data_IF_684632230513
#
_entry.id   IF_684632230513
#
_cell.length_a   1.000
_cell.length_b   1.000
_cell.length_c   1.000
_cell.angle_alpha   90.00
_cell.angle_beta   90.00
_cell.angle_gamma   90.00
#
_symmetry.space_group_name_H-M   'P 1'
#
loop_
_entity.id
_entity.type
_entity.pdbx_description
1 polymer ?
#
# COMPACT_ATOMS: atom_id res chain seq x y z
N UNK A 1 -14.57 2.87 -0.94
CA UNK A 1 -15.99 3.33 -0.81
C UNK A 1 -15.73 4.25 0.12
N UNK A 2 -15.24 5.77 0.03
CA UNK A 2 -14.81 6.41 1.05
C UNK A 2 -15.71 7.62 0.80
N UNK A 3 -16.14 8.08 2.34
CA UNK A 3 -17.16 8.94 2.71
C UNK A 3 -16.76 10.28 3.32
N UNK A 4 -17.19 11.26 3.12
CA UNK A 4 -16.72 12.39 4.35
C UNK A 4 -17.75 12.31 5.19
N UNK A 5 -17.06 12.52 6.60
CA UNK A 5 -18.21 12.43 7.95
C UNK A 5 -19.17 14.30 7.58
N UNK A 6 -20.33 13.73 7.02
CA UNK A 6 -21.16 15.62 7.04
C UNK A 6 -21.73 16.12 8.56
N UNK A 7 -21.44 17.23 8.15
CA UNK A 7 -22.15 18.21 9.28
C UNK A 7 -23.53 18.25 9.02
N UNK A 8 -24.34 17.12 9.93
CA UNK A 8 -25.52 17.17 9.77
C UNK A 8 -26.20 18.93 10.39
N UNK A 9 -26.77 19.87 9.39
CA UNK A 9 -27.72 20.77 9.42
C UNK A 9 -28.58 20.45 9.42
N UNK A 10 -29.72 20.66 10.89
CA UNK A 10 -31.17 20.63 11.07
C UNK A 10 -31.34 21.90 10.58
N UNK A 11 -32.17 22.20 9.83
CA UNK A 11 -33.28 22.75 8.79
C UNK A 11 -34.34 22.73 10.02
N UNK A 12 -34.82 23.45 11.26
CA UNK A 12 -36.38 23.79 11.75
C UNK A 12 -36.71 25.16 11.01
N UNK A 13 -37.75 24.64 10.09
CA UNK A 13 -38.97 25.71 10.09
C UNK A 13 -39.96 26.42 11.01
N UNK A 14 -39.77 27.06 11.41
CA UNK A 14 -40.81 27.94 12.16
C UNK A 14 -42.04 28.28 11.90
N UNK A 15 -42.68 28.20 12.86
CA UNK A 15 -44.35 28.41 12.55
C UNK A 15 -44.64 29.72 13.87
N UNK A 16 -44.97 30.59 13.21
CA UNK A 16 -45.24 31.83 14.02
C UNK A 16 -46.72 31.56 14.67
N UNK A 17 -46.66 31.74 15.98
CA UNK A 17 -48.39 32.16 16.10
C UNK A 17 -47.89 33.55 17.54
N UNK A 18 -48.98 34.56 17.37
CA UNK A 18 -48.89 35.69 18.40
C UNK A 18 -49.82 35.11 19.31
N UNK A 19 -49.40 35.36 20.63
CA UNK A 19 -50.48 36.01 21.56
C UNK A 19 -50.35 36.79 22.87
N UNK A 20 -49.89 38.08 23.31
CA UNK A 20 -50.80 38.92 23.98
C UNK A 20 -50.05 38.75 25.79
N UNK A 21 -49.20 39.56 26.29
CA UNK A 21 -49.86 40.66 27.22
C UNK A 21 -49.82 40.16 28.31
N UNK A 22 -49.51 39.81 29.73
CA UNK A 22 -50.28 41.03 30.96
C UNK A 22 -48.74 41.16 31.71
N UNK A 23 -49.12 42.38 32.74
CA UNK A 23 -47.84 42.85 33.18
C UNK A 23 -48.27 42.39 34.76
N UNK A 24 -47.10 42.43 35.82
CA UNK A 24 -47.35 42.61 36.81
C UNK A 24 -46.25 42.73 37.88
N UNK A 25 -45.08 43.56 38.23
CA UNK A 25 -45.12 44.27 39.35
C UNK A 25 -44.66 43.46 40.55
N UNK A 26 -42.96 44.44 40.63
CA UNK A 26 -42.59 43.66 42.41
C UNK A 26 -42.34 42.89 43.26
N UNK A 27 -41.59 42.92 43.63
CA UNK A 27 -41.42 43.13 45.33
C UNK A 27 -39.44 42.58 45.20
N UNK A 28 -38.70 43.74 45.70
CA UNK A 28 -36.87 43.81 46.48
C UNK A 28 -37.36 42.77 47.51
N UNK A 29 -35.75 41.89 47.53
CA UNK A 29 -35.66 41.64 48.89
C UNK A 29 -34.07 41.52 48.45
N UNK A 30 -33.14 42.18 49.42
CA UNK A 30 -32.08 41.85 49.01
C UNK A 30 -31.10 40.76 49.90
N UNK A 31 -30.56 40.30 49.46
CA UNK A 31 -29.81 38.92 50.54
C UNK A 31 -28.73 38.94 49.70
N UNK A 32 -27.24 39.70 50.31
CA UNK A 32 -26.08 39.58 50.04
C UNK A 32 -25.76 37.93 50.54
N UNK A 33 -25.65 36.78 49.49
CA UNK A 33 -25.08 35.79 50.01
C UNK A 33 -23.99 35.09 48.66
N UNK A 34 -23.09 35.21 49.74
CA UNK A 34 -21.47 34.69 48.94
C UNK A 34 -21.66 33.78 47.91
N UNK A 35 -21.94 34.15 46.38
CA UNK A 35 -21.99 33.32 45.29
C UNK A 35 -20.54 33.22 45.03
N UNK A 36 -19.65 31.89 45.36
CA UNK A 36 -18.82 31.40 44.61
C UNK A 36 -19.03 31.29 43.40
N UNK A 37 -18.30 31.61 42.29
CA UNK A 37 -18.68 31.17 41.18
C UNK A 37 -18.05 29.54 40.85
N UNK A 38 -19.67 28.68 41.16
CA UNK A 38 -19.43 27.61 40.27
C UNK A 38 -18.54 27.57 38.80
N UNK A 39 -17.44 27.17 38.46
CA UNK A 39 -16.82 26.68 37.25
C UNK A 39 -17.91 25.83 36.82
N UNK A 40 -18.90 25.92 36.61
CA UNK A 40 -19.51 24.67 35.30
C UNK A 40 -18.22 23.88 34.78
N UNK A 41 -18.15 23.10 35.18
CA UNK A 41 -16.76 22.30 34.22
C UNK A 41 -18.14 21.63 32.94
N UNK A 42 -18.60 22.29 32.11
CA UNK A 42 -19.32 21.63 30.69
C UNK A 42 -17.97 20.60 30.67
N UNK A 43 -19.23 19.55 31.01
CA UNK A 43 -18.40 17.96 30.40
C UNK A 43 -17.82 18.12 29.45
N UNK A 44 -16.10 18.09 29.24
CA UNK A 44 -15.57 17.97 27.69
C UNK A 44 -16.61 17.37 27.06
N UNK A 45 -17.62 17.75 26.01
CA UNK A 45 -17.75 16.97 25.25
C UNK A 45 -16.38 15.99 24.68
N UNK A 46 -16.55 14.69 24.65
CA UNK A 46 -15.41 14.09 24.46
C UNK A 46 -15.76 14.72 22.66
N UNK A 47 -14.63 14.78 21.79
CA UNK A 47 -13.86 14.63 20.48
C UNK A 47 -14.97 13.22 19.88
N UNK A 48 -15.75 13.70 19.20
CA UNK A 48 -16.58 12.84 18.30
C UNK A 48 -15.29 11.82 17.31
N UNK A 49 -14.80 12.36 17.03
CA UNK A 49 -13.37 11.55 16.54
C UNK A 49 -12.42 10.92 17.37
N UNK A 50 -12.37 11.18 18.38
CA UNK A 50 -11.44 10.44 19.55
C UNK A 50 -12.31 9.48 19.74
N UNK A 51 -13.88 9.32 19.80
CA UNK A 51 -14.63 8.36 20.23
C UNK A 51 -14.85 7.52 19.27
N UNK A 52 -14.52 7.80 18.40
CA UNK A 52 -14.66 6.98 17.08
C UNK A 52 -13.61 6.12 16.85
N UNK A 53 -11.91 6.60 16.92
CA UNK A 53 -11.15 6.40 17.31
C UNK A 53 -10.91 4.67 17.98
N UNK A 54 -11.69 5.03 19.40
CA UNK A 54 -11.39 4.49 20.76
C UNK A 54 -10.95 3.15 20.42
N UNK A 55 -11.71 2.64 19.34
CA UNK A 55 -11.46 1.13 19.12
C UNK A 55 -10.75 0.42 18.73
N UNK A 56 -9.70 1.69 17.62
CA UNK A 56 -9.10 1.15 16.81
C UNK A 56 -7.75 0.99 18.01
N UNK A 57 -7.89 2.17 18.89
CA UNK A 57 -6.59 2.02 19.57
C UNK A 57 -6.70 1.20 21.05
N UNK A 58 -7.89 1.05 21.30
CA UNK A 58 -8.17 -0.56 21.88
C UNK A 58 -7.62 -1.55 21.48
N UNK A 59 -7.74 -1.83 20.14
CA UNK A 59 -7.51 -3.46 19.41
C UNK A 59 -6.28 -3.16 19.49
N UNK A 60 -5.18 -2.11 19.58
CA UNK A 60 -3.94 -2.64 19.54
C UNK A 60 -3.21 -2.19 20.98
N UNK A 61 -4.06 -1.97 21.89
CA UNK A 61 -3.66 -1.90 23.18
C UNK A 61 -2.71 -0.62 23.37
N UNK A 62 -2.73 -0.04 22.63
CA UNK A 62 -1.96 1.75 22.45
C UNK A 62 -2.27 2.50 24.11
N UNK A 63 -3.19 2.56 24.57
CA UNK A 63 -3.13 2.93 26.18
C UNK A 63 -2.14 2.51 27.01
N UNK A 64 -2.15 1.05 26.88
CA UNK A 64 -1.19 0.57 28.16
C UNK A 64 0.76 0.84 27.15
N UNK A 65 0.32 0.53 26.08
CA UNK A 65 1.85 1.02 25.40
C UNK A 65 2.14 2.44 25.68
N UNK A 66 1.65 3.69 25.86
CA UNK A 66 1.99 5.14 25.68
C UNK A 66 2.98 5.22 26.67
N UNK A 67 2.69 4.98 27.92
CA UNK A 67 3.15 5.21 29.27
C UNK A 67 4.91 4.40 29.17
N UNK A 68 5.15 3.53 28.45
CA UNK A 68 6.28 3.09 28.13
C UNK A 68 7.02 3.80 27.13
N UNK A 69 6.35 4.15 25.49
CA UNK A 69 7.02 4.93 24.32
C UNK A 69 5.71 5.33 23.97
N UNK A 70 6.13 6.95 22.99
CA UNK A 70 5.19 7.18 22.20
C UNK A 70 5.97 7.38 21.33
N UNK A 71 6.88 7.12 20.58
CA UNK A 71 7.92 6.81 19.72
C UNK A 71 8.81 8.47 19.38
N UNK A 72 9.23 8.93 20.62
CA UNK A 72 9.54 10.12 20.43
C UNK A 72 11.29 9.92 19.96
N UNK A 73 11.86 10.67 18.94
CA UNK A 73 12.87 10.86 18.32
C UNK A 73 13.18 10.09 17.10
N UNK A 74 11.62 8.85 16.84
CA UNK A 74 11.84 8.13 15.92
C UNK A 74 11.22 8.90 14.43
N UNK A 75 12.11 8.55 13.35
CA UNK A 75 11.56 9.40 12.13
C UNK A 75 11.12 7.80 11.30
N UNK A 76 9.63 7.90 10.76
CA UNK A 76 9.14 7.18 10.58
C UNK A 76 8.93 7.58 8.70
N UNK A 77 9.75 7.32 8.07
CA UNK A 77 9.35 7.40 5.78
C UNK A 77 7.69 6.88 5.85
N UNK A 78 7.30 7.51 5.09
CA UNK A 78 6.55 7.23 4.67
C UNK A 78 6.67 7.57 3.34
N UNK A 79 6.28 6.42 2.35
CA UNK A 79 6.74 6.31 1.71
C UNK A 79 5.22 5.78 0.64
N UNK A 80 4.47 7.24 -0.32
CA UNK A 80 3.17 7.09 -0.42
C UNK A 80 2.49 8.18 -1.32
N UNK A 81 1.78 9.22 -1.24
CA UNK A 81 1.28 9.90 -2.24
C UNK A 81 1.57 11.28 -1.89
N UNK A 82 2.34 11.48 -0.76
CA UNK A 82 2.99 12.37 -0.07
C UNK A 82 1.95 12.58 0.91
N UNK A 83 2.18 13.77 1.82
CA UNK A 83 1.58 14.48 3.31
C UNK A 83 1.39 15.43 3.64
N UNK A 84 0.11 15.97 3.69
CA UNK A 84 0.10 17.89 3.93
C UNK A 84 0.75 17.93 5.27
N UNK A 85 1.48 18.89 5.67
CA UNK A 85 2.12 18.93 6.99
C UNK A 85 1.44 19.90 7.47
N UNK A 86 0.45 20.81 7.05
CA UNK A 86 -0.32 21.82 7.68
C UNK A 86 -1.26 21.41 7.94
N UNK A 87 -1.76 19.90 8.21
CA UNK A 87 -3.30 19.37 8.81
C UNK A 87 -2.91 19.45 10.33
N UNK A 88 -3.79 19.52 11.38
CA UNK A 88 -3.76 20.07 12.30
C UNK A 88 -3.13 19.02 13.32
N UNK A 89 -3.89 17.44 13.30
CA UNK A 89 -2.95 16.77 14.08
C UNK A 89 -2.00 16.47 13.38
N UNK A 90 -1.01 16.68 12.40
CA UNK A 90 0.74 16.65 12.05
C UNK A 90 1.10 17.77 12.12
N UNK A 91 0.29 18.96 12.85
CA UNK A 91 1.34 20.19 12.40
C UNK A 91 2.42 19.98 13.52
N UNK A 92 3.92 20.28 12.76
CA UNK A 92 4.87 20.49 13.08
C UNK A 92 5.36 18.61 12.99
N UNK A 93 5.35 17.78 12.84
CA UNK A 93 5.58 16.53 13.00
C UNK A 93 6.11 15.92 11.69
N UNK A 94 5.74 16.65 10.31
CA UNK A 94 6.24 16.21 9.08
C UNK A 94 7.13 16.60 8.27
N UNK A 95 8.38 16.28 7.96
CA UNK A 95 8.85 16.71 7.02
C UNK A 95 9.38 16.65 5.63
N UNK A 96 8.64 17.34 4.68
CA UNK A 96 8.64 17.00 3.60
C UNK A 96 10.09 16.76 2.69
N UNK A 97 10.02 15.62 2.10
CA UNK A 97 11.20 15.08 1.15
C UNK A 97 10.74 15.14 -0.18
N UNK A 98 11.71 14.23 -0.98
CA UNK A 98 12.04 14.75 -2.62
C UNK A 98 10.53 14.49 -3.05
N UNK A 99 9.76 14.33 -4.20
CA UNK A 99 8.97 13.45 -5.24
C UNK A 99 9.44 12.73 -6.20
N UNK A 100 9.19 11.62 -5.99
CA UNK A 100 10.20 10.63 -6.75
C UNK A 100 8.98 10.20 -7.95
N UNK A 101 7.44 10.49 -7.87
CA UNK A 101 6.60 10.50 -8.95
C UNK A 101 7.28 10.66 -10.72
N UNK A 102 7.64 12.06 -11.12
CA UNK A 102 8.64 12.00 -12.29
C UNK A 102 7.11 13.17 -12.98
N UNK A 103 6.08 13.85 -12.41
CA UNK A 103 4.94 14.28 -12.77
C UNK A 103 4.95 15.40 -11.50
N UNK A 104 4.45 16.94 -12.37
CA UNK A 104 4.59 18.30 -11.80
C UNK A 104 3.33 18.36 -11.44
N UNK A 105 3.36 17.68 -10.11
CA UNK A 105 1.30 18.52 -9.23
C UNK A 105 1.86 19.13 -8.36
N UNK A 106 1.75 20.02 -7.79
CA UNK A 106 1.94 21.13 -7.10
C UNK A 106 0.90 20.59 -5.54
N UNK A 107 1.89 20.59 -4.57
CA UNK A 107 1.57 20.33 -3.35
C UNK A 107 0.17 21.06 -2.60
N UNK A 108 0.16 22.77 -3.24
CA UNK A 108 -1.32 23.24 -3.57
C UNK A 108 -2.35 22.21 -4.26
N UNK A 109 -1.76 21.47 -4.95
CA UNK A 109 -3.44 20.83 -5.56
C UNK A 109 -3.95 19.80 -4.73
N UNK A 110 -5.52 19.91 -4.14
CA UNK A 110 -6.59 19.26 -3.15
C UNK A 110 -6.23 17.67 -3.38
N UNK A 111 -5.70 17.18 -4.78
CA UNK A 111 -5.76 16.02 -4.51
C UNK A 111 -4.10 15.53 -4.43
N UNK A 112 -2.77 16.15 -4.14
CA UNK A 112 -2.05 15.95 -4.07
C UNK A 112 -1.96 15.16 -2.24
N UNK A 113 -0.98 13.90 -2.10
CA UNK A 113 -0.99 13.40 -0.95
C UNK A 113 -2.31 13.25 -0.11
N UNK A 114 -3.37 12.85 -0.56
CA UNK A 114 -5.00 12.24 -0.28
C UNK A 114 -4.90 11.21 0.80
N UNK A 115 -3.58 10.23 0.54
CA UNK A 115 -3.98 8.71 1.02
C UNK A 115 -2.68 8.81 1.86
N UNK A 116 -1.44 9.28 1.59
CA UNK A 116 -0.24 9.24 2.23
C UNK A 116 -0.85 10.46 3.80
N UNK A 117 -1.33 11.18 3.89
CA UNK A 117 -1.84 12.06 4.93
C UNK A 117 -2.49 11.36 5.73
N UNK A 118 -3.54 10.47 5.57
CA UNK A 118 -4.27 9.76 6.37
C UNK A 118 -3.41 8.66 7.01
N UNK A 119 -2.49 7.87 6.19
CA UNK A 119 -1.76 7.09 6.78
C UNK A 119 -0.79 7.81 7.72
N UNK A 120 -0.55 9.08 7.53
CA UNK A 120 0.50 9.67 8.64
C UNK A 120 -0.05 9.96 9.73
N UNK A 121 -1.59 10.73 9.29
CA UNK A 121 -2.11 10.59 10.54
C UNK A 121 -2.32 9.34 11.99
N UNK A 122 -2.11 8.57 11.02
CA UNK A 122 -2.55 6.79 11.92
C UNK A 122 -1.03 6.54 12.33
N UNK A 123 0.28 7.16 11.91
CA UNK A 123 1.31 7.23 13.07
C UNK A 123 1.59 8.00 13.65
N UNK A 124 1.78 9.11 13.52
CA UNK A 124 2.28 10.46 14.41
C UNK A 124 0.74 11.64 14.00
N UNK A 125 -0.04 11.20 14.15
CA UNK A 125 -1.51 12.22 14.97
C UNK A 125 -1.19 12.55 16.30
N UNK A 126 -0.75 13.96 16.22
CA UNK A 126 -0.82 13.73 18.00
C UNK A 126 -1.95 14.62 18.63
N UNK A 127 -3.32 14.79 17.91
CA UNK A 127 -4.49 15.36 17.86
C UNK A 127 -3.95 17.21 17.59
N UNK A 128 -5.23 18.12 18.31
CA UNK A 128 -4.69 19.50 18.13
C UNK A 128 -5.28 19.88 19.73
N UNK A 129 -5.65 21.38 19.96
CA UNK A 129 -6.11 21.66 21.27
C UNK A 129 -5.53 21.03 22.25
N UNK A 130 -4.44 21.21 22.20
CA UNK A 130 -3.46 20.60 23.83
C UNK A 130 -3.74 18.65 23.66
N UNK A 131 -3.93 18.02 22.67
CA UNK A 131 -4.11 16.56 22.42
C UNK A 131 -5.59 16.14 22.58
N UNK A 132 -6.38 16.74 23.37
CA UNK A 132 -8.14 16.69 23.12
C UNK A 132 -8.74 16.27 22.28
N UNK A 133 -8.40 17.05 21.00
CA UNK A 133 -9.28 16.69 20.19
C UNK A 133 -8.64 16.04 18.51
N UNK A 134 -8.93 15.47 18.08
CA UNK A 134 -8.44 15.02 16.42
C UNK A 134 -7.73 13.44 17.16
N UNK A 135 -6.99 12.59 15.64
CA UNK A 135 -6.60 11.69 15.41
C UNK A 135 -5.36 11.95 17.14
N UNK A 136 -5.39 10.72 17.43
CA UNK A 136 -4.33 10.62 17.71
C UNK A 136 -3.37 9.05 17.03
N UNK A 137 -2.35 8.81 16.54
CA UNK A 137 -1.53 7.82 15.52
C UNK A 137 -1.12 7.22 17.13
N UNK A 138 -0.49 5.52 16.00
CA UNK A 138 0.23 5.08 17.16
C UNK A 138 1.19 5.19 17.98
N UNK A 139 2.41 6.14 17.55
CA UNK A 139 3.57 7.30 17.68
C UNK A 139 3.21 8.58 17.97
N UNK A 140 2.25 8.93 18.51
CA UNK A 140 2.10 10.40 18.48
C UNK A 140 3.62 11.52 19.13
N UNK A 141 4.45 11.67 19.02
CA UNK A 141 5.46 11.67 18.94
C UNK A 141 6.99 11.54 18.23
N UNK A 142 6.48 10.51 17.28
CA UNK A 142 7.59 10.43 16.00
C UNK A 142 7.06 11.50 15.18
N UNK A 143 8.21 11.60 14.44
CA UNK A 143 8.25 12.07 13.07
C UNK A 143 7.82 11.80 11.76
N UNK A 144 7.40 11.94 10.54
CA UNK A 144 6.91 11.43 9.79
C UNK A 144 7.97 12.13 8.34
N UNK A 145 9.15 11.87 7.73
CA UNK A 145 9.25 12.14 6.75
C UNK A 145 8.88 11.45 5.52
N UNK A 146 8.08 12.53 4.24
CA UNK A 146 7.18 12.23 3.58
C UNK A 146 7.87 12.36 2.61
N UNK A 147 7.34 10.88 1.63
CA UNK A 147 8.42 10.32 0.47
C UNK A 147 7.62 10.24 -0.55
N UNK A 148 6.69 11.10 -1.47
CA UNK A 148 6.03 10.83 -2.60
C UNK A 148 6.33 10.12 -3.84
N UNK A 149 5.76 8.61 -3.89
CA UNK A 149 6.47 7.98 -5.08
C UNK A 149 5.18 7.59 -5.74
N UNK A 150 3.82 7.67 -5.18
CA UNK A 150 2.59 6.86 -6.11
C UNK A 150 1.72 8.85 -6.36
N UNK A 151 0.79 9.09 -7.27
CA UNK A 151 -0.35 9.71 -7.24
C UNK A 151 -1.45 8.78 -6.67
N UNK A 152 -2.30 10.04 -5.85
CA UNK A 152 -3.89 9.66 -5.62
C UNK A 152 -4.73 9.98 -7.02
N UNK A 153 -5.85 9.06 -7.31
CA UNK A 153 -6.79 8.92 -8.34
C UNK A 153 -7.19 10.08 -8.94
N UNK A 154 -7.35 11.40 -8.21
CA UNK A 154 -8.03 12.63 -8.11
C UNK A 154 -6.65 13.64 -8.91
N UNK A 155 -5.76 12.89 -8.88
CA UNK A 155 -4.86 13.77 -8.92
C UNK A 155 -4.96 14.04 -10.19
N UNK A 156 -4.58 15.39 -10.98
CA UNK A 156 -4.90 15.91 -12.68
C UNK A 156 -3.72 15.01 -13.22
N UNK A 157 -2.44 14.66 -13.09
CA UNK A 157 -1.61 14.36 -14.07
C UNK A 157 -1.50 12.25 -13.47
N UNK A 158 -2.64 11.88 -12.77
CA UNK A 158 -2.44 10.31 -12.78
C UNK A 158 -2.29 9.74 -14.10
N UNK A 159 -3.35 9.79 -15.12
CA UNK A 159 -2.95 9.02 -15.84
C UNK A 159 -1.82 9.29 -16.55
N UNK A 160 -0.89 10.45 -16.76
CA UNK A 160 0.44 10.52 -17.15
C UNK A 160 1.41 9.52 -16.41
N UNK A 161 1.20 9.53 -14.99
CA UNK A 161 1.81 9.19 -14.07
C UNK A 161 1.07 7.21 -14.16
N UNK A 162 0.25 6.86 -14.37
CA UNK A 162 -0.11 5.64 -14.54
C UNK A 162 0.69 5.19 -15.78
N UNK A 163 0.66 6.10 -16.98
CA UNK A 163 1.44 5.64 -18.16
C UNK A 163 2.81 5.32 -17.90
N UNK A 164 3.80 5.95 -17.00
CA UNK A 164 4.90 5.50 -16.63
C UNK A 164 4.98 4.92 -15.80
N UNK A 165 4.62 4.21 -14.66
CA UNK A 165 4.75 3.82 -13.61
C UNK A 165 5.07 2.50 -13.82
N UNK A 166 4.55 1.77 -14.66
CA UNK A 166 4.93 0.50 -15.15
C UNK A 166 6.34 -0.21 -15.03
N UNK A 167 7.11 1.19 -15.83
CA UNK A 167 8.72 0.65 -15.64
C UNK A 167 9.57 1.48 -15.26
N UNK A 168 8.94 2.35 -14.21
CA UNK A 168 9.61 3.06 -13.81
C UNK A 168 9.19 2.94 -11.97
N UNK A 169 7.88 2.97 -11.52
CA UNK A 169 7.30 2.96 -10.84
C UNK A 169 8.83 2.69 -9.37
N UNK A 170 9.18 0.78 -9.89
CA UNK A 170 9.92 0.39 -8.91
C UNK A 170 11.31 1.10 -9.25
N UNK A 171 11.83 1.66 -9.49
CA UNK A 171 13.62 2.40 -9.39
C UNK A 171 12.77 3.37 -8.74
N UNK A 172 12.12 4.03 -8.67
CA UNK A 172 11.30 5.04 -7.86
C UNK A 172 11.12 4.90 -6.86
N UNK A 173 10.74 3.43 -6.26
CA UNK A 173 10.16 3.21 -5.07
C UNK A 173 11.52 2.95 -4.78
N UNK A 174 12.81 2.50 -5.56
CA UNK A 174 14.08 1.87 -4.72
C UNK A 174 14.74 3.04 -4.31
N UNK A 175 14.29 4.36 -4.97
CA UNK A 175 15.03 5.37 -5.08
C UNK A 175 14.76 5.88 -3.33
N UNK A 176 13.55 6.53 -3.21
CA UNK A 176 12.58 6.56 -2.25
C UNK A 176 13.66 5.81 -0.63
N UNK A 177 13.02 4.46 -0.79
CA UNK A 177 13.45 3.57 0.25
C UNK A 177 14.85 4.47 0.53
N UNK A 178 16.14 4.05 -0.32
CA UNK A 178 17.80 4.29 -0.06
C UNK A 178 17.45 5.77 0.17
N UNK A 179 16.73 7.15 -0.01
CA UNK A 179 16.78 7.84 1.12
C UNK A 179 16.18 8.01 1.56
N UNK A 180 15.20 7.56 2.14
CA UNK A 180 14.79 6.79 3.98
C UNK A 180 16.04 6.88 4.84
N UNK A 181 16.26 5.38 4.40
CA UNK A 181 17.79 5.17 4.76
C UNK A 181 19.07 6.45 5.06
N UNK A 182 19.31 6.70 3.89
CA UNK A 182 20.24 7.80 4.40
C UNK A 182 19.81 8.78 4.54
N UNK A 183 18.27 9.43 5.01
CA UNK A 183 18.06 10.76 6.18
C UNK A 183 17.50 9.47 7.27
N UNK A 184 17.88 9.01 7.59
CA UNK A 184 18.63 8.18 9.18
C UNK A 184 16.39 8.03 9.49
N UNK A 185 15.77 7.47 8.43
CA UNK A 185 14.39 6.64 8.98
C UNK A 185 15.08 5.71 9.60
N UNK A 186 14.62 5.23 10.63
CA UNK A 186 14.06 4.07 11.93
C UNK A 186 13.06 2.98 11.35
N UNK A 187 12.11 3.14 10.43
CA UNK A 187 10.93 2.30 10.09
C UNK A 187 10.73 3.16 8.66
N UNK A 188 10.47 2.54 7.92
CA UNK A 188 9.19 2.24 6.64
C UNK A 188 8.16 1.78 6.69
N UNK A 189 7.52 2.36 6.11
CA UNK A 189 5.92 2.20 6.07
C UNK A 189 5.47 3.05 4.76
N UNK A 190 5.09 1.45 4.09
CA UNK A 190 4.96 1.51 2.52
C UNK A 190 3.39 0.98 2.45
N UNK A 191 2.44 1.97 1.90
CA UNK A 191 0.95 1.53 1.78
C UNK A 191 0.49 1.32 0.48
N UNK A 192 1.35 0.74 -0.72
CA UNK A 192 1.79 0.78 -2.13
C UNK A 192 1.97 -0.87 -2.03
N UNK A 193 1.74 -1.43 -3.55
CA UNK A 193 1.72 -2.87 -3.69
C UNK A 193 2.17 -3.06 -5.34
N UNK A 194 2.91 -3.82 -6.05
CA UNK A 194 3.06 -4.13 -7.23
C UNK A 194 3.18 -5.78 -7.72
N UNK A 195 2.35 -5.69 -8.91
CA UNK A 195 2.17 -7.33 -8.92
C UNK A 195 3.96 -8.08 -8.96
N UNK A 196 4.70 -7.65 -9.60
CA UNK A 196 6.31 -8.18 -9.71
C UNK A 196 7.23 -7.45 -8.92
N UNK A 197 8.20 -8.43 -8.33
CA UNK A 197 9.27 -8.71 -8.19
C UNK A 197 10.02 -7.54 -8.57
N UNK A 198 11.12 -6.67 -8.07
CA UNK A 198 12.07 -5.48 -8.81
C UNK A 198 13.66 -6.11 -7.82
N UNK A 199 14.65 -6.09 -8.96
CA UNK A 199 15.95 -6.14 -7.97
C UNK A 199 16.44 -5.04 -7.45
N UNK A 200 16.00 -3.80 -8.42
CA UNK A 200 16.17 -2.35 -7.59
C UNK A 200 15.80 -2.29 -6.20
N UNK A 201 14.44 -2.68 -5.85
CA UNK A 201 13.60 -2.62 -4.53
C UNK A 201 14.34 -3.66 -3.71
N UNK A 202 14.58 -5.08 -3.97
CA UNK A 202 15.13 -5.70 -3.59
C UNK A 202 16.96 -5.20 -2.90
N UNK A 203 17.14 -4.60 -3.53
CA UNK A 203 18.98 -4.26 -3.44
C UNK A 203 18.52 -2.72 -2.19
N UNK A 204 17.63 -2.06 -2.34
CA UNK A 204 17.62 -0.88 -1.48
C UNK A 204 16.51 -1.46 -0.01
N UNK A 205 15.81 -2.67 0.47
CA UNK A 205 15.72 -3.17 1.22
C UNK A 205 16.92 -4.03 1.82
N UNK A 206 17.30 -4.60 1.46
CA UNK A 206 19.31 -4.82 1.77
C UNK A 206 20.05 -4.22 2.48
N UNK A 207 19.76 -2.80 1.74
CA UNK A 207 20.67 -1.32 2.70
C UNK A 207 19.44 -0.83 3.42
N UNK A 208 18.62 -0.99 4.27
CA UNK A 208 17.48 -1.02 4.88
C UNK A 208 17.95 -2.15 5.86
N UNK A 209 17.61 -3.42 6.03
CA UNK A 209 18.04 -4.53 6.76
C UNK A 209 19.85 -3.98 7.42
N UNK A 210 20.42 -3.68 6.31
CA UNK A 210 21.88 -3.72 7.00
C UNK A 210 22.40 -2.28 8.12
N UNK A 211 20.86 -1.23 7.59
CA UNK A 211 20.92 -0.04 8.72
C UNK A 211 19.83 -0.49 9.87
N UNK A 212 19.28 -1.70 10.20
CA UNK A 212 18.60 -1.83 10.93
C UNK A 212 16.98 -0.89 10.83
N UNK A 213 16.74 -0.65 9.85
CA UNK A 213 15.86 -0.04 9.46
C UNK A 213 14.30 -0.81 9.58
N UNK A 214 13.53 -1.02 9.89
CA UNK A 214 12.22 -1.88 10.20
C UNK A 214 11.54 -1.37 8.83
N UNK A 215 10.98 -2.63 7.84
CA UNK A 215 10.71 -2.41 6.65
C UNK A 215 8.52 -2.37 6.78
N UNK A 216 7.59 -2.07 7.24
CA UNK A 216 6.76 -2.40 6.96
C UNK A 216 5.55 -2.09 5.60
N UNK A 217 4.77 -2.94 4.95
CA UNK A 217 4.35 -3.14 4.16
C UNK A 217 2.92 -3.53 4.10
N UNK A 218 1.84 -3.01 3.57
CA UNK A 218 0.83 -3.46 3.57
C UNK A 218 0.62 -4.47 2.67
N UNK A 219 -0.24 -5.74 3.26
CA UNK A 219 -0.61 -7.08 2.37
C UNK A 219 -1.36 -7.40 1.38
N UNK A 220 -1.78 -5.54 1.01
CA UNK A 220 -2.39 -5.72 -0.25
C UNK A 220 -3.93 -6.13 -0.10
N UNK A 221 -4.98 -5.46 -1.26
CA UNK A 221 -6.39 -5.32 -1.13
C UNK A 221 -6.91 -6.47 -2.46
N UNK A 222 -6.45 -7.62 -2.65
CA UNK A 222 -7.47 -8.24 -3.27
C UNK A 222 -7.41 -10.06 -2.83
N UNK A 223 -7.97 -9.87 -1.53
CA UNK A 223 -8.63 -11.09 -1.18
C UNK A 223 -9.82 -11.26 -1.58
N UNK A 224 -10.83 -10.37 -1.76
CA UNK A 224 -12.20 -10.80 -2.65
C UNK A 224 -12.10 -11.88 -3.79
N UNK A 225 -10.64 -10.79 -4.29
CA UNK A 225 -9.94 -11.82 -5.99
C UNK A 225 -10.06 -13.03 -5.85
N UNK A 226 -9.02 -13.73 -5.01
CA UNK A 226 -8.57 -14.89 -4.40
C UNK A 226 -9.85 -15.92 -4.84
N UNK A 227 -10.76 -15.42 -4.01
CA UNK A 227 -12.21 -16.85 -4.13
C UNK A 227 -12.59 -16.49 -5.21
N UNK A 228 -12.64 -15.78 -6.14
CA UNK A 228 -13.42 -15.18 -7.45
C UNK A 228 -12.19 -16.37 -8.64
N UNK A 229 -10.50 -16.29 -8.20
CA UNK A 229 -9.91 -16.84 -9.33
C UNK A 229 -10.11 -18.64 -9.03
N UNK A 230 -10.50 -18.71 -7.71
CA UNK A 230 -10.86 -20.36 -7.26
C UNK A 230 -8.92 -20.76 -6.58
N UNK A 231 -8.30 -19.71 -6.56
CA UNK A 231 -6.52 -20.24 -6.05
C UNK A 231 -6.41 -20.70 -4.52
N UNK A 232 -7.68 -19.59 -3.89
CA UNK A 232 -7.56 -19.93 -2.24
C UNK A 232 -6.66 -18.44 -1.98
N UNK A 233 -5.59 -18.37 -2.58
CA UNK A 233 -4.51 -17.31 -2.26
C UNK A 233 -4.36 -16.11 -3.11
N UNK A 234 -4.69 -15.19 -2.25
CA UNK A 234 -4.68 -13.61 -3.10
C UNK A 234 -3.00 -13.73 -3.75
N UNK A 235 -3.25 -12.67 -4.91
CA UNK A 235 -1.59 -12.69 -5.45
C UNK A 235 -0.83 -11.83 -4.59
N UNK A 236 0.34 -12.44 -4.84
CA UNK A 236 1.30 -11.57 -4.62
C UNK A 236 1.30 -10.18 -4.82
N UNK A 237 1.76 -9.75 -3.15
CA UNK A 237 2.00 -7.86 -3.50
C UNK A 237 3.37 -7.40 -2.90
N UNK A 238 4.25 -6.63 -4.18
CA UNK A 238 5.33 -6.33 -3.20
C UNK A 238 5.22 -4.81 -2.92
N UNK A 239 5.99 -4.52 -2.17
CA UNK A 239 7.66 -5.28 -1.63
C UNK A 239 6.50 -5.98 -0.15
N UNK A 240 5.44 -6.04 0.63
CA UNK A 240 5.50 -6.72 1.30
C UNK A 240 5.39 -8.59 1.39
N UNK A 241 5.80 -8.93 0.32
CA UNK A 241 5.86 -10.34 -0.73
C UNK A 241 7.41 -10.55 -0.08
N UNK A 242 8.34 -9.47 0.07
CA UNK A 242 10.02 -9.48 0.35
C UNK A 242 9.88 -10.22 1.76
N UNK A 243 11.05 -10.96 2.27
CA UNK A 243 11.52 -11.18 3.00
C UNK A 243 12.20 -10.28 3.79
N UNK A 244 12.21 -10.36 5.48
CA UNK A 244 11.93 -8.73 6.19
C UNK A 244 11.54 -7.77 6.28
N UNK A 245 10.36 -7.74 5.04
CA UNK A 245 9.61 -7.06 5.41
C UNK A 245 8.17 -7.18 6.16
N UNK A 246 7.69 -6.43 6.88
CA UNK A 246 6.62 -6.75 7.86
C UNK A 246 5.41 -6.75 7.32
N UNK A 247 4.60 -7.57 6.70
CA UNK A 247 3.39 -7.68 5.68
C UNK A 247 2.64 -7.56 6.70
N UNK A 248 1.43 -6.64 6.43
CA UNK A 248 0.50 -6.56 7.58
C UNK A 248 -0.99 -6.52 6.60
N UNK A 249 -1.76 -7.64 7.24
CA UNK A 249 -3.42 -7.96 7.25
C UNK A 249 -3.86 -6.92 7.74
N UNK A 250 -5.40 -6.55 7.29
CA UNK A 250 -6.55 -5.78 7.75
C UNK A 250 -7.31 -6.96 8.48
N UNK A 251 -7.95 -6.15 9.91
CA UNK A 251 -9.28 -6.49 10.52
C UNK A 251 -10.13 -5.70 10.53
N UNK A 252 -11.09 -6.25 11.19
CA UNK A 252 -12.60 -5.24 11.26
C UNK A 252 -12.20 -5.50 13.07
N UNK A 253 -13.70 -4.20 13.56
CA UNK A 253 -13.32 -4.27 15.24
C UNK A 253 -14.10 -5.50 15.45
N UNK A 254 -14.15 -6.46 15.24
CA UNK A 254 -14.55 -7.39 15.79
C UNK A 254 -13.17 -8.60 16.02
N UNK A 255 -12.07 -8.24 15.65
CA UNK A 255 -10.53 -8.83 14.95
C UNK A 255 -10.72 -9.53 13.95
N UNK A 256 -11.65 -10.18 13.50
CA UNK A 256 -11.80 -10.72 12.33
C UNK A 256 -11.45 -10.24 10.65
N UNK A 257 -10.40 -11.04 9.90
CA UNK A 257 -9.76 -11.03 8.66
C UNK A 257 -10.78 -9.83 7.78
N UNK A 258 -10.70 -8.58 7.28
CA UNK A 258 -11.24 -7.80 6.48
C UNK A 258 -11.48 -9.05 4.59
N UNK A 259 -12.70 -9.24 4.46
CA UNK A 259 -12.48 -9.97 2.93
C UNK A 259 -11.85 -9.41 2.13
N UNK A 260 -11.51 -7.83 1.99
CA UNK A 260 -10.67 -7.26 1.05
C UNK A 260 -9.20 -8.09 1.02
N UNK A 261 -8.62 -7.92 2.65
CA UNK A 261 -7.26 -8.32 3.02
C UNK A 261 -6.81 -9.35 2.02
N UNK A 262 -5.36 -9.08 1.16
CA UNK A 262 -5.08 -10.12 0.93
C UNK A 262 -4.14 -11.07 2.07
N UNK A 263 -4.68 -12.72 0.92
CA UNK A 263 -4.47 -13.90 2.12
C UNK A 263 -3.24 -14.63 1.54
N UNK A 264 -2.26 -14.28 1.87
CA UNK A 264 -1.24 -15.80 1.19
C UNK A 264 0.09 -15.66 2.09
N UNK A 265 1.09 -16.23 1.90
CA UNK A 265 2.46 -16.63 3.13
C UNK A 265 3.44 -15.71 3.60
N UNK A 266 3.27 -14.64 2.85
CA UNK A 266 3.72 -12.97 3.57
C UNK A 266 2.86 -12.82 4.98
N UNK A 267 1.39 -13.03 4.86
CA UNK A 267 1.29 -11.82 5.91
C UNK A 267 1.61 -12.98 7.29
N UNK A 268 2.17 -11.68 8.14
CA UNK A 268 3.08 -11.51 9.01
C UNK A 268 2.13 -11.12 10.33
N UNK A 269 1.42 -10.15 10.43
CA UNK A 269 0.16 -10.18 11.42
C UNK A 269 -0.55 -9.12 10.75
N UNK A 270 -1.49 -8.64 11.52
CA UNK A 270 -3.07 -8.23 11.16
C UNK A 270 -3.09 -6.82 11.86
N UNK A 271 -3.80 -5.96 11.85
CA UNK A 271 -4.22 -4.45 12.53
C UNK A 271 -5.29 -3.73 11.98
N UNK A 272 -6.06 -3.31 12.34
CA UNK A 272 -7.28 -2.53 11.75
C UNK A 272 -6.95 -1.52 10.75
N UNK A 273 -8.13 -1.98 10.08
CA UNK A 273 -8.16 -2.24 8.51
C UNK A 273 -9.63 -1.87 8.32
N UNK A 274 -10.51 -1.61 8.82
CA UNK A 274 -11.85 -1.46 8.50
C UNK A 274 -12.52 -0.06 8.68
N UNK A 275 -12.69 0.78 8.50
CA UNK A 275 -13.50 2.11 8.88
C UNK A 275 -12.86 2.71 9.84
N UNK A 276 -11.57 2.65 9.58
CA UNK A 276 -10.74 3.53 10.44
C UNK A 276 -10.36 4.57 10.36
N UNK A 277 -10.69 5.66 11.88
CA UNK A 277 -10.89 7.00 11.19
C UNK A 277 -9.28 7.50 11.42
N UNK A 278 -9.44 8.84 10.33
CA UNK A 278 -7.91 9.43 10.16
C UNK A 278 -8.26 10.77 9.71
N UNK A 279 -7.16 11.70 10.32
CA UNK A 279 -7.28 13.23 9.44
C UNK A 279 -6.89 13.20 7.47
N UNK A 280 -7.42 13.86 6.63
CA UNK A 280 -7.47 13.93 5.52
C UNK A 280 -6.47 15.12 5.36
N UNK A 281 -5.95 15.54 3.80
CA UNK A 281 -5.63 16.39 3.26
C UNK A 281 -6.19 17.44 3.87
N UNK A 282 -7.45 17.76 3.68
CA UNK A 282 -8.60 18.41 3.56
C UNK A 282 -8.51 19.50 5.34
N UNK A 283 -7.99 18.83 6.30
CA UNK A 283 -8.45 18.79 7.48
C UNK A 283 -9.53 18.18 7.79
N UNK A 284 -10.11 17.59 7.25
CA UNK A 284 -11.50 16.97 7.56
C UNK A 284 -11.29 15.27 8.12
N UNK A 285 -12.07 14.94 8.74
CA UNK A 285 -11.93 13.45 9.41
C UNK A 285 -12.61 12.32 8.33
N UNK A 286 -11.84 11.12 7.89
CA UNK A 286 -12.09 10.22 6.91
C UNK A 286 -12.39 8.86 7.63
N UNK A 287 -13.38 7.80 7.78
CA UNK A 287 -13.19 6.68 7.09
C UNK A 287 -12.57 5.64 6.38
N UNK A 288 -11.11 5.60 6.61
CA UNK A 288 -10.67 4.72 5.44
C UNK A 288 -10.71 3.12 5.44
N UNK A 289 -10.67 2.29 4.44
CA UNK A 289 -10.50 1.37 4.71
C UNK A 289 -9.43 0.41 3.75
N UNK A 290 -9.11 -0.48 4.27
CA UNK A 290 -7.74 -0.64 3.22
C UNK A 290 -6.60 -1.60 4.42
N UNK A 291 -5.08 -2.40 4.17
CA UNK A 291 -4.39 -3.06 4.07
C UNK A 291 -3.54 -1.63 5.06
N UNK A 292 -3.55 -0.66 3.77
CA UNK A 292 -2.48 1.01 4.23
C UNK A 292 -3.03 1.54 5.40
N UNK A 293 -4.52 1.92 6.31
CA UNK A 293 -4.06 1.95 7.50
C UNK A 293 -3.66 1.18 8.72
N UNK A 294 -3.57 -0.63 8.51
CA UNK A 294 -3.34 -1.64 9.13
C UNK A 294 -1.69 -1.55 9.20
N UNK A 295 -0.73 -1.26 7.99
CA UNK A 295 0.21 -1.29 7.73
C UNK A 295 0.83 0.13 8.49
N UNK A 296 -0.05 1.61 8.33
CA UNK A 296 0.34 2.64 8.95
C UNK A 296 0.45 1.98 10.37
N UNK A 297 -0.42 2.00 11.27
CA UNK A 297 -0.34 1.48 12.86
C UNK A 297 0.77 0.66 13.20
N UNK A 298 0.67 -0.40 12.38
CA UNK A 298 1.82 -1.14 12.80
C UNK A 298 3.13 -0.51 12.38
N UNK A 299 3.60 0.43 11.45
CA UNK A 299 4.65 1.01 11.84
C UNK A 299 4.86 2.22 13.07
N UNK A 300 3.61 2.98 13.22
CA UNK A 300 3.67 3.43 14.89
C UNK A 300 4.04 2.77 16.02
N UNK A 301 3.46 0.81 16.03
CA UNK A 301 4.04 0.36 16.84
C UNK A 301 5.68 0.11 16.70
N UNK A 302 5.93 -0.26 15.68
CA UNK A 302 7.50 -0.50 15.20
C UNK A 302 8.37 0.65 15.91
N UNK A 303 7.70 2.21 15.72
CA UNK A 303 8.44 3.50 15.99
C UNK A 303 8.34 3.11 17.87
N UNK A 304 7.40 2.65 18.27
CA UNK A 304 7.50 2.79 20.07
C UNK A 304 8.28 1.52 20.01
N UNK A 305 9.04 0.92 19.71
CA UNK A 305 9.47 0.08 20.34
C UNK A 305 10.77 0.49 19.74
N UNK A 306 10.97 0.73 18.50
CA UNK A 306 12.44 1.74 17.92
C UNK A 306 12.93 2.66 18.91
N UNK A 307 12.03 3.47 19.86
CA UNK A 307 12.29 4.61 20.64
C UNK A 307 12.89 3.85 21.94
N UNK A 308 12.23 2.71 22.64
CA UNK A 308 12.53 2.54 23.79
C UNK A 308 13.58 1.29 23.50
N UNK A 309 14.23 0.85 22.61
CA UNK A 309 14.92 -0.05 22.38
C UNK A 309 15.77 -0.15 20.98
N UNK A 310 16.38 1.34 21.22
CA UNK A 310 17.05 1.67 19.63
C UNK A 310 17.93 1.04 19.29
N UNK A 311 18.22 -0.15 20.13
CA UNK A 311 19.80 -1.13 19.95
C UNK A 311 18.97 -2.32 19.06
N UNK A 312 17.62 -2.82 19.04
CA UNK A 312 17.63 -4.06 18.34
C UNK A 312 17.04 -3.91 17.22
N UNK A 313 17.79 -5.60 16.85
CA UNK A 313 17.54 -4.79 14.95
C UNK A 313 16.48 -5.32 14.45
N UNK A 314 16.07 -4.86 13.26
CA UNK A 314 15.10 -4.92 12.39
C UNK A 314 14.28 -6.21 12.98
N UNK A 315 15.08 -7.38 12.84
CA UNK A 315 14.54 -9.13 12.68
C UNK A 315 14.15 -9.26 14.31
N UNK A 316 14.48 -8.56 15.30
CA UNK A 316 14.39 -8.44 16.87
C UNK A 316 13.36 -7.57 17.09
N UNK A 317 12.65 -6.78 16.37
CA UNK A 317 11.43 -6.12 16.15
C UNK A 317 10.18 -6.32 15.77
N UNK A 318 10.68 -7.03 14.65
CA UNK A 318 9.69 -8.02 13.93
C UNK A 318 9.28 -9.06 14.49
N UNK A 319 10.12 -9.88 15.59
CA UNK A 319 10.25 -11.33 16.28
C UNK A 319 8.78 -10.43 17.93
N UNK A 320 9.50 -9.45 18.04
CA UNK A 320 8.88 -8.63 19.29
C UNK A 320 7.60 -8.66 18.80
N UNK A 321 6.87 -8.28 18.11
CA UNK A 321 5.70 -7.74 17.24
C UNK A 321 4.92 -9.41 16.73
N UNK A 322 5.88 -10.38 16.16
CA UNK A 322 5.12 -11.34 15.86
C UNK A 322 4.74 -12.99 17.17
N UNK A 323 5.63 -12.71 18.36
CA UNK A 323 5.82 -13.27 19.22
C UNK A 323 4.71 -12.94 20.44
N UNK A 324 4.00 -11.44 20.44
CA UNK A 324 2.97 -11.30 20.91
C UNK A 324 1.86 -10.72 21.05
N UNK A 325 1.36 -11.11 20.13
CA UNK A 325 0.15 -10.57 19.39
C UNK A 325 -1.27 -10.79 20.04
N UNK A 326 -2.33 -9.60 20.41
CA UNK A 326 -3.16 -10.22 21.05
C UNK A 326 -3.78 -11.06 21.60
N UNK A 327 -4.12 -11.54 22.89
CA UNK A 327 -4.70 -12.39 23.17
C UNK A 327 -6.24 -12.56 22.47
N UNK A 328 -6.31 -14.17 22.21
CA UNK A 328 -7.47 -14.52 21.41
C UNK A 328 -7.45 -14.58 19.86
N UNK A 329 -6.28 -13.58 19.49
CA UNK A 329 -6.40 -13.30 18.08
C UNK A 329 -5.24 -14.69 17.07
N UNK A 330 -4.36 -15.00 18.26
CA UNK A 330 -3.41 -16.14 17.65
C UNK A 330 -4.11 -17.49 17.08
N UNK A 331 -3.82 -17.95 15.37
CA UNK A 331 -4.70 -18.66 15.38
C UNK A 331 -4.15 -20.00 15.79
N UNK A 332 -4.90 -21.29 15.87
CA UNK A 332 -4.64 -21.96 16.52
C UNK A 332 -3.12 -23.40 16.38
N UNK A 333 -2.66 -23.42 15.23
CA UNK A 333 -1.69 -23.45 14.68
C UNK A 333 -0.90 -22.35 14.78
N UNK A 334 -0.84 -21.23 15.36
CA UNK A 334 0.49 -20.38 15.92
C UNK A 334 0.61 -19.15 14.43
N UNK A 335 0.07 -19.39 13.50
CA UNK A 335 -0.03 -18.57 12.11
C UNK A 335 -0.97 -19.21 11.04
N UNK A 336 -1.81 -18.31 10.52
CA UNK A 336 -2.38 -18.28 8.91
C UNK A 336 -2.31 -17.29 8.03
N UNK A 337 -2.54 -17.48 6.69
CA UNK A 337 -2.40 -16.71 5.76
C UNK A 337 -3.27 -15.12 5.95
N UNK A 338 -4.60 -15.41 6.96
CA UNK A 338 -5.46 -14.19 7.01
C UNK A 338 -4.57 -13.21 7.58
N UNK A 339 -4.35 -13.53 9.11
CA UNK A 339 -3.82 -12.61 9.95
C UNK A 339 -2.75 -13.13 10.77
N UNK A 340 -1.57 -13.63 9.76
CA UNK A 340 -0.24 -13.98 10.36
C UNK A 340 -0.28 -14.60 11.73
N UNK A 341 0.73 -13.95 12.46
CA UNK A 341 0.87 -14.81 13.84
C UNK A 341 -0.36 -14.31 15.00
N UNK A 342 -1.46 -13.34 14.87
CA UNK A 342 -2.27 -12.44 15.05
C UNK A 342 -2.13 -11.27 14.87
N UNK A 343 -3.21 -10.21 15.40
CA UNK A 343 -3.38 -9.11 15.22
C UNK A 343 -2.18 -8.29 16.59
N UNK A 344 -1.81 -7.47 15.71
CA UNK A 344 -0.32 -6.56 16.89
C UNK A 344 -1.05 -6.42 18.18
N UNK A 345 -0.24 -6.47 19.10
CA UNK A 345 -0.94 -5.61 20.39
C UNK A 345 0.49 -4.71 20.51
N UNK A 346 0.33 -3.42 20.83
CA UNK A 346 1.82 -2.60 21.20
C UNK A 346 2.30 -2.51 22.12
N UNK A 347 1.46 -3.07 23.84
CA UNK A 347 2.27 -3.01 24.85
C UNK A 347 2.60 -4.50 25.23
N UNK A 348 2.14 -5.52 24.64
CA UNK A 348 2.44 -6.89 24.55
C UNK A 348 4.18 -6.92 24.01
N UNK A 349 4.06 -6.34 22.79
CA UNK A 349 5.31 -6.47 21.95
C UNK A 349 6.09 -5.41 22.46
N UNK A 350 5.92 -4.08 23.13
CA UNK A 350 7.02 -3.52 24.51
C UNK A 350 7.81 -3.98 25.27
N UNK A 351 6.65 -5.15 25.80
CA UNK A 351 7.58 -5.86 26.94
C UNK A 351 8.28 -7.14 25.85
N UNK A 352 7.75 -7.83 25.05
CA UNK A 352 8.82 -8.83 24.30
C UNK A 352 9.86 -8.24 23.85
N UNK A 353 10.02 -6.93 23.59
CA UNK A 353 10.95 -6.01 23.13
C UNK A 353 12.07 -5.93 24.26
N UNK A 354 11.42 -5.66 25.20
CA UNK A 354 12.11 -5.70 26.63
C UNK A 354 13.04 -6.86 27.21
N UNK A 355 12.41 -7.82 26.84
CA UNK A 355 13.22 -9.15 27.23
C UNK A 355 13.69 -9.46 26.00
N UNK A 356 14.05 -9.14 24.69
CA UNK A 356 14.82 -9.02 23.52
C UNK A 356 16.03 -8.06 23.87
N UNK A 357 15.65 -6.99 24.53
CA UNK A 357 17.09 -6.17 24.49
C UNK A 357 17.78 -6.68 25.98
N UNK A 358 17.28 -7.40 26.69
CA UNK A 358 18.08 -7.83 28.17
C UNK A 358 18.33 -8.76 27.68
N UNK A 359 18.52 -9.76 26.38
CA UNK A 359 18.62 -11.31 26.45
C UNK A 359 20.20 -10.47 26.17
N UNK A 360 21.00 -11.78 26.54
CA UNK A 360 22.72 -11.61 26.34
C UNK A 360 23.10 -11.68 24.86
N UNK A 361 23.22 -10.53 24.19
CA UNK A 361 23.40 -10.63 22.94
C UNK A 361 24.34 -11.97 22.37
N UNK A 362 23.99 -12.90 21.31
CA UNK A 362 24.66 -13.45 21.25
C UNK A 362 25.76 -13.12 20.53
N UNK A 363 27.08 -13.78 20.42
CA UNK A 363 27.96 -13.30 20.01
C UNK A 363 28.41 -12.94 18.60
N UNK A 364 28.66 -11.56 18.08
CA UNK A 364 28.51 -12.00 17.21
C UNK A 364 29.18 -12.31 15.46
N UNK A 365 29.78 -13.24 16.35
CA UNK A 365 30.41 -14.22 15.53
C UNK A 365 29.60 -15.70 15.43
N UNK A 366 29.00 -15.74 14.21
CA UNK A 366 28.91 -16.63 13.67
C UNK A 366 30.04 -17.57 13.83
N UNK A 367 30.63 -18.66 14.42
CA UNK A 367 31.52 -19.41 14.03
C UNK A 367 31.27 -19.55 12.82
N UNK A 368 32.94 -19.52 11.97
CA UNK A 368 32.79 -19.86 10.69
C UNK A 368 32.18 -21.45 10.02
N UNK A 369 32.09 -22.19 11.21
CA UNK A 369 31.48 -23.74 11.23
C UNK A 369 29.96 -23.69 11.18
N UNK A 370 29.29 -22.47 11.56
CA UNK A 370 28.12 -22.35 12.19
C UNK A 370 26.97 -22.79 10.91
N UNK A 371 26.47 -24.07 11.12
CA UNK A 371 25.04 -24.14 9.63
C UNK A 371 24.10 -24.80 10.40
N UNK A 372 23.24 -25.11 9.95
CA UNK A 372 21.47 -25.44 9.84
C UNK A 372 22.04 -27.14 10.34
N UNK A 373 21.55 -27.22 11.65
CA UNK A 373 21.44 -28.71 11.96
C UNK A 373 22.56 -28.82 13.55
N UNK A 374 23.37 -27.65 13.89
CA UNK A 374 24.04 -27.37 14.84
C UNK A 374 25.48 -28.73 14.95
N UNK A 375 26.60 -28.47 14.73
CA UNK A 375 27.68 -29.69 15.04
C UNK A 375 28.71 -29.16 13.66
N UNK A 376 29.96 -29.72 14.43
CA UNK A 376 31.35 -29.11 13.76
C UNK A 376 31.43 -30.13 12.43
N UNK A 377 30.23 -30.89 11.65
CA UNK A 377 30.54 -31.86 10.97
C UNK A 377 30.18 -30.96 9.49
N UNK A 378 31.87 -30.76 8.48
CA UNK A 378 31.19 -30.15 7.60
C UNK A 378 30.29 -31.40 6.49
N UNK A 379 29.37 -30.53 5.85
CA UNK A 379 28.48 -31.59 5.00
C UNK A 379 29.08 -31.85 4.34
N UNK A 380 29.44 -33.20 3.76
CA UNK A 380 30.59 -33.97 2.54
C UNK A 380 29.68 -32.66 1.37
N UNK A 381 30.40 -32.84 0.54
CA UNK A 381 30.22 -32.26 -0.46
C UNK A 381 28.85 -33.36 -0.97
N UNK A 382 27.73 -33.08 -1.52
CA UNK A 382 26.12 -34.06 -2.12
C UNK A 382 27.81 -34.36 -3.97
N UNK A 383 27.66 -35.44 -3.77
CA UNK A 383 28.30 -35.91 -4.66
C UNK A 383 26.93 -35.71 -6.16
N UNK A 384 27.83 -34.42 -6.71
CA UNK A 384 26.72 -34.28 -7.90
C UNK A 384 26.71 -35.13 -8.37
N UNK A 385 25.63 -35.77 -9.14
CA UNK A 385 25.77 -36.97 -9.77
C UNK A 385 26.55 -36.48 -11.23
N UNK A 386 27.60 -36.81 -11.71
CA UNK A 386 28.12 -36.77 -13.07
C UNK A 386 26.64 -37.12 -14.26
N UNK A 387 26.27 -35.36 -14.51
CA UNK A 387 25.55 -35.30 -15.79
C UNK A 387 26.10 -36.54 -16.80
N UNK A 388 25.70 -37.97 -17.22
CA UNK A 388 26.47 -38.86 -17.84
C UNK A 388 25.81 -38.56 -19.09
N UNK A 389 27.18 -38.49 -19.90
CA UNK A 389 27.00 -38.33 -21.45
C UNK A 389 25.32 -38.88 -22.27
N UNK A 390 24.87 -39.70 -21.77
CA UNK A 390 23.52 -40.30 -21.73
C UNK A 390 22.65 -39.06 -21.96
N UNK A 391 22.50 -38.20 -20.91
CA UNK A 391 21.68 -37.02 -21.38
C UNK A 391 22.19 -35.79 -22.01
N UNK A 392 23.33 -35.19 -22.41
CA UNK A 392 24.05 -35.12 -23.58
C UNK A 392 23.42 -35.54 -25.18
N UNK A 393 24.01 -36.75 -24.77
CA UNK A 393 23.33 -37.36 -26.45
C UNK A 393 21.56 -37.56 -26.76
N UNK A 394 21.21 -37.29 -25.57
CA UNK A 394 19.62 -37.61 -25.82
C UNK A 394 19.25 -35.93 -26.30
N UNK A 395 19.76 -34.71 -25.46
CA UNK A 395 19.68 -33.36 -26.03
C UNK A 395 20.09 -33.21 -27.22
N UNK A 396 20.90 -33.83 -28.33
CA UNK A 396 21.81 -33.81 -29.06
C UNK A 396 21.14 -34.37 -30.20
N UNK A 397 20.34 -35.96 -29.67
CA UNK A 397 19.76 -36.10 -30.58
C UNK A 397 17.90 -35.39 -31.00
N UNK A 398 17.74 -34.92 -29.96
CA UNK A 398 16.48 -34.31 -29.84
C UNK A 398 16.62 -32.84 -30.65
N UNK A 399 17.63 -32.51 -30.53
CA UNK A 399 17.92 -31.27 -31.40
C UNK A 399 18.31 -31.56 -32.68
N UNK A 400 19.08 -32.64 -33.04
CA UNK A 400 19.29 -33.15 -34.36
C UNK A 400 17.27 -33.24 -35.11
N UNK A 401 17.03 -33.91 -34.12
CA UNK A 401 15.53 -34.36 -34.93
C UNK A 401 14.56 -33.41 -34.93
N UNK A 402 14.53 -32.15 -34.33
CA UNK A 402 13.93 -31.06 -34.65
C UNK A 402 14.41 -30.20 -35.81
N UNK A 403 15.52 -30.28 -35.97
CA UNK A 403 16.66 -29.54 -36.79
C UNK A 403 15.72 -30.40 -38.18
N UNK A 404 15.74 -32.12 -38.25
CA UNK A 404 15.37 -32.55 -39.31
C UNK A 404 13.77 -32.04 -39.93
N UNK A 405 13.06 -32.09 -38.67
CA UNK A 405 11.27 -31.52 -38.84
C UNK A 405 11.27 -30.69 -39.38
N UNK A 406 12.66 -29.33 -39.21
CA UNK A 406 12.34 -27.44 -39.62
C UNK A 406 12.69 -28.27 -41.24
N UNK A 407 13.67 -28.88 -41.26
CA UNK A 407 13.65 -29.33 -43.11
C UNK A 407 13.18 -29.86 -44.00
N UNK A 408 12.13 -30.61 -43.55
CA UNK A 408 11.30 -31.10 -43.93
C UNK A 408 10.15 -30.46 -43.92
N UNK A 409 9.70 -29.74 -43.27
CA UNK A 409 8.90 -28.77 -43.12
C UNK A 409 8.87 -27.58 -44.30
N UNK A 410 10.58 -27.21 -44.39
CA UNK A 410 10.74 -26.10 -45.69
C UNK A 410 10.71 -26.68 -46.84
N UNK A 411 11.27 -27.74 -47.08
CA UNK A 411 11.54 -28.45 -48.17
C UNK A 411 9.95 -28.98 -48.43
N UNK A 412 9.03 -28.93 -47.85
CA UNK A 412 7.35 -29.17 -48.22
C UNK A 412 6.81 -27.61 -48.49
N UNK A 413 7.44 -27.12 -48.00
CA UNK A 413 6.69 -25.34 -48.27
C UNK A 413 7.50 -24.91 -49.30
N UNK A 414 8.18 -25.02 -49.95
CA UNK A 414 9.19 -24.23 -50.86
C UNK A 414 8.54 -25.26 -52.26
N UNK A 415 8.13 -26.89 -52.05
CA UNK A 415 7.91 -28.06 -52.80
C UNK A 415 6.16 -27.59 -53.38
N UNK A 416 5.41 -27.41 -52.49
CA UNK A 416 4.19 -26.29 -52.81
C UNK A 416 4.39 -25.22 -53.63
N UNK A 417 5.06 -24.19 -53.09
CA UNK A 417 5.36 -22.60 -53.95
C UNK A 417 5.53 -23.23 -55.40
N UNK A 418 6.74 -24.30 -55.76
CA UNK A 418 6.96 -25.05 -57.21
C UNK A 418 5.90 -25.50 -57.93
N UNK A 419 4.83 -25.25 -57.09
CA UNK A 419 3.58 -26.00 -57.53
C UNK A 419 2.77 -25.14 -57.80
N UNK A 420 2.55 -24.02 -57.21
CA UNK A 420 1.92 -23.41 -57.52
C UNK A 420 2.40 -22.06 -58.53
N UNK A 421 3.62 -21.92 -58.59
CA UNK A 421 4.17 -21.50 -59.99
C UNK A 421 3.85 -21.89 -61.02
N UNK A 422 4.26 -23.20 -61.12
CA UNK A 422 4.35 -23.70 -62.40
C UNK A 422 2.41 -23.97 -62.58
N UNK A 423 1.14 -23.61 -61.66
CA UNK A 423 0.07 -23.65 -62.36
C UNK A 423 -0.32 -22.34 -63.44
N UNK A 424 0.55 -21.24 -62.71
CA UNK A 424 0.44 -19.85 -63.44
C UNK A 424 0.67 -20.01 -64.62
N UNK A 425 1.50 -20.73 -65.56
CA UNK A 425 2.46 -20.69 -66.90
C UNK A 425 1.59 -21.76 -67.65
N UNK A 426 0.60 -22.42 -67.18
CA UNK A 426 -0.17 -23.38 -68.11
C UNK A 426 -1.79 -22.81 -68.45
N UNK A 427 -1.45 -21.68 -68.10
CA UNK A 427 -3.18 -20.92 -68.16
C UNK A 427 -2.84 -19.82 -68.96
N UNK A 428 -1.46 -19.59 -69.12
CA UNK A 428 -1.42 -18.75 -69.65
C UNK A 428 -0.92 -18.83 -71.39
N UNK A 429 -0.63 -19.76 -71.46
CA UNK A 429 -0.97 -20.52 -72.86
C UNK A 429 -2.30 -21.27 -73.51
N UNK A 430 -3.18 -21.51 -73.09
CA UNK A 430 -4.50 -21.39 -74.06
C UNK A 430 -5.41 -20.58 -74.48
N UNK A 431 -5.09 -19.39 -74.31
CA UNK A 431 -6.24 -17.86 -74.60
C UNK A 431 -5.25 -17.15 -75.70
N UNK A 432 -4.53 -17.68 -76.21
CA UNK A 432 -4.24 -16.83 -77.48
C UNK A 432 -4.84 -17.17 -78.84
N UNK A 433 -5.99 -17.48 -78.72
CA UNK A 433 -6.84 -17.57 -80.75
C UNK A 433 -8.01 -16.99 -80.97
N UNK A 434 -8.52 -15.72 -80.41
CA UNK A 434 -9.52 -15.25 -81.75
C UNK A 434 -10.22 -13.98 -81.60
N UNK A 435 -10.19 -13.29 -82.76
CA UNK A 435 -10.73 -12.36 -82.95
C UNK A 435 -10.43 -10.83 -82.29
N UNK A 436 -9.65 -10.24 -83.20
CA UNK A 436 -9.76 -8.79 -84.10
C UNK A 436 -11.05 -8.59 -83.81
N UNK A 437 -11.33 -6.63 -83.02
CA UNK A 437 -12.03 -5.65 -84.41
C UNK A 437 -12.15 -4.60 -83.18
N UNK A 438 -11.58 -3.50 -83.76
CA UNK A 438 -12.21 -2.04 -83.65
C UNK A 438 -11.54 -1.11 -82.32
N UNK A 439 -10.88 -0.28 -82.17
CA UNK A 439 -10.28 0.85 -82.33
C UNK A 439 -10.80 1.76 -82.36
N UNK A 440 -11.43 3.33 -81.70
CA UNK A 440 -10.61 3.63 -80.55
C UNK A 440 -11.41 4.91 -79.86
N UNK A 441 -10.58 5.56 -78.45
CA UNK A 441 -10.47 6.72 -78.40
C UNK A 441 -10.48 7.37 -77.07
N UNK A 442 -9.83 7.25 -76.66
CA UNK A 442 -9.77 8.81 -75.57
C UNK A 442 -9.16 8.22 -73.97
N UNK A 443 -7.92 8.76 -73.91
CA UNK A 443 -7.43 9.28 -72.38
C UNK A 443 -7.93 10.59 -72.03
N UNK A 444 -8.08 11.74 -71.17
CA UNK A 444 -7.04 11.32 -70.30
C UNK A 444 -7.18 11.64 -68.61
N UNK A 445 -6.31 11.73 -67.65
CA UNK A 445 -6.09 12.28 -66.56
C UNK A 445 -6.77 12.37 -65.64
N UNK A 446 -6.79 12.40 -64.35
CA UNK A 446 -6.26 13.19 -63.49
C UNK A 446 -6.39 13.00 -61.79
N UNK A 447 -5.23 12.69 -61.13
CA UNK A 447 -5.18 13.23 -59.64
C UNK A 447 -6.32 13.77 -58.83
N UNK A 448 -6.74 12.88 -57.75
CA UNK A 448 -7.36 13.44 -56.58
C UNK A 448 -7.01 12.73 -55.34
N UNK A 449 -6.36 12.95 -54.14
CA UNK A 449 -6.74 12.87 -52.74
C UNK A 449 -8.13 13.40 -52.06
N UNK A 450 -8.47 12.85 -51.44
CA UNK A 450 -9.63 12.76 -50.65
C UNK A 450 -9.79 12.18 -49.15
N UNK A 451 -9.04 12.64 -48.09
CA UNK A 451 -9.76 13.35 -47.03
C UNK A 451 -11.31 12.74 -46.14
N UNK A 452 -10.76 12.17 -44.97
CA UNK A 452 -11.66 11.84 -43.94
C UNK A 452 -13.29 12.32 -44.29
N UNK A 453 -14.16 12.19 -43.66
CA UNK A 453 -14.59 12.98 -42.42
C UNK A 453 -15.00 12.37 -41.18
N UNK A 454 -14.95 13.52 -40.51
CA UNK A 454 -16.00 12.83 -38.97
C UNK A 454 -17.08 12.90 -38.67
N UNK A 455 -17.56 11.99 -38.05
CA UNK A 455 -18.46 12.28 -37.56
C UNK A 455 -19.15 12.37 -36.47
N UNK A 456 -19.20 13.79 -35.49
CA UNK A 456 -19.78 13.68 -34.37
C UNK A 456 -21.53 13.65 -34.03
N UNK A 457 -21.81 12.61 -32.84
CA UNK A 457 -23.27 13.06 -32.39
C UNK A 457 -23.17 12.97 -30.98
N UNK A 458 -23.16 14.18 -30.12
CA UNK A 458 -24.02 14.90 -29.45
C UNK A 458 -24.69 13.44 -28.34
N UNK A 459 -24.89 14.16 -27.20
CA UNK A 459 -25.42 14.21 -26.00
C UNK A 459 -27.28 14.01 -26.31
N UNK A 460 -27.18 13.24 -25.11
CA UNK A 460 -28.67 14.34 -24.27
C UNK A 460 -28.53 14.21 -22.93
N UNK A 461 -28.44 15.04 -21.82
CA UNK A 461 -28.95 15.29 -20.63
C UNK A 461 -29.61 14.67 -19.81
N UNK A 462 -29.21 14.59 -18.41
CA UNK A 462 -29.78 14.47 -16.71
C UNK A 462 -31.39 14.63 -17.01
N UNK A 463 -32.17 13.95 -15.79
CA UNK A 463 -31.99 15.13 -14.63
C UNK A 463 -32.30 13.43 -13.55
N UNK A 464 -31.98 14.59 -12.43
CA UNK A 464 -31.83 13.88 -10.96
C UNK A 464 -31.28 12.76 -9.83
#
# INVERSE_FOLDING_TARGET
MLRPWGRGRGKSRGRATRQRRSAAVLAVAALAGLSAPMLSTAPARADIVRSTQSWVLSELNLPAAWPVSQGKGIVVAVIDSGVNPAVSDLAGSVTTGPDFTGVDTPQSNPNWGVHGTWMASLIAGHGHNGGGSGIIGSAPQSTVLSLRVITDSGDPNYARYEAQSAPRGQRELAAAITYAVNHRAQVISMSIGYSLQSRPVRAALQLAYDHNVVVVASAGNSGDAAGAAGTGHAPYSFPADYPGVLAVGAVNSSGHAASFSSENLSVQVAAPGVRVPAQGRDGQYWYVSGTSPACALTAGVVALIKAKYPALTDSQVISAITSSTAPGTRPARGWNEQIGFGVVDAAAALTAAGHLAAAPRPSTGMAAAAHFGGGPAAIPPVPVAPRGPAGLVLYCLLAVGCLGLVAVATSKLLATRDLAAGGSDQQARSGQDDESRAVPSTAPSTIARHAAPSRRTSHPDVPS
#
